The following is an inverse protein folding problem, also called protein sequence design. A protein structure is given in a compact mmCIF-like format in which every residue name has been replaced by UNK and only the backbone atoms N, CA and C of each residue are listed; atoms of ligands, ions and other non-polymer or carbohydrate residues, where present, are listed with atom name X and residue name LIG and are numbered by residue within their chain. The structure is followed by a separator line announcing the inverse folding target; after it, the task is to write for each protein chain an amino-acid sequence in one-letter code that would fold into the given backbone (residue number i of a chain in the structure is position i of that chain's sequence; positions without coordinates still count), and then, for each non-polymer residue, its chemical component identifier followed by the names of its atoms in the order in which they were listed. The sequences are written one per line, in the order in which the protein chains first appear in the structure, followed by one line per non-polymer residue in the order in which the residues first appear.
data_IF_411948327637
#
_entry.id   IF_411948327637
#
_cell.length_a   1.000
_cell.length_b   1.000
_cell.length_c   1.000
_cell.angle_alpha   90.00
_cell.angle_beta   90.00
_cell.angle_gamma   90.00
#
_symmetry.space_group_name_H-M   'P 1'
#
loop_
_entity.id
_entity.type
_entity.pdbx_description
1 polymer ?
#
# COMPACT_ATOMS: atom_id res chain seq x y z
N UNK A 1 15.99 12.84 9.93
CA UNK A 1 15.08 11.41 9.28
C UNK A 1 15.69 10.29 9.30
N UNK A 2 15.55 8.86 9.89
CA UNK A 2 16.15 8.12 9.64
C UNK A 2 15.50 7.51 8.51
N UNK A 3 16.81 7.04 7.02
CA UNK A 3 16.53 6.60 6.29
C UNK A 3 15.75 5.16 6.68
N UNK A 4 14.85 4.93 5.55
CA UNK A 4 13.67 3.71 6.14
C UNK A 4 14.60 2.63 5.32
N UNK A 5 14.97 1.75 6.28
CA UNK A 5 15.89 0.48 6.43
C UNK A 5 15.28 -0.28 5.79
N UNK A 6 15.78 -1.47 5.01
CA UNK A 6 15.53 -2.25 3.67
C UNK A 6 13.93 -2.54 3.75
N UNK A 7 13.06 -2.42 3.46
CA UNK A 7 11.75 -3.08 3.24
C UNK A 7 12.34 -4.71 3.19
N UNK A 8 11.91 -5.45 3.89
CA UNK A 8 11.97 -7.42 4.07
C UNK A 8 10.61 -7.81 3.80
N UNK A 9 10.67 -8.86 3.39
CA UNK A 9 8.96 -9.95 2.89
C UNK A 9 8.42 -9.90 4.49
N UNK A 10 8.72 -9.84 5.38
CA UNK A 10 8.39 -10.04 7.09
C UNK A 10 7.79 -8.88 7.29
N UNK A 11 8.72 -7.74 6.78
CA UNK A 11 7.93 -6.39 7.21
C UNK A 11 6.73 -5.80 6.43
N UNK A 12 6.67 -6.24 4.98
CA UNK A 12 5.49 -6.18 4.13
C UNK A 12 4.79 -6.81 4.54
N UNK A 13 4.24 -8.16 5.12
CA UNK A 13 3.60 -9.62 5.68
C UNK A 13 3.26 -8.58 6.82
N UNK A 14 3.75 -7.92 8.18
CA UNK A 14 3.77 -7.52 9.61
C UNK A 14 2.43 -6.31 9.07
N UNK A 15 3.06 -5.64 7.72
CA UNK A 15 2.44 -4.24 7.58
C UNK A 15 0.82 -4.80 6.68
N UNK A 16 0.50 -5.20 6.05
CA UNK A 16 -0.36 -6.02 5.02
C UNK A 16 -1.20 -6.50 6.12
N UNK A 17 -0.86 -7.34 6.91
CA UNK A 17 -1.56 -7.90 7.88
C UNK A 17 -2.27 -7.12 8.72
N UNK A 18 -1.35 -5.98 9.56
CA UNK A 18 -2.02 -4.84 10.12
C UNK A 18 -2.83 -3.91 9.51
N UNK A 19 -2.83 -3.44 8.77
CA UNK A 19 -4.00 -2.90 8.20
C UNK A 19 -5.20 -3.93 7.53
N UNK A 20 -5.11 -4.81 6.91
CA UNK A 20 -5.93 -5.71 6.96
C UNK A 20 -6.91 -5.77 8.07
N UNK A 21 -6.45 -6.07 9.22
CA UNK A 21 -7.20 -6.06 10.59
C UNK A 21 -7.65 -4.79 11.52
N UNK A 22 -6.91 -3.86 11.02
CA UNK A 22 -7.18 -2.04 11.12
C UNK A 22 -8.82 -1.65 10.49
N UNK A 23 -8.62 -2.42 8.98
CA UNK A 23 -9.77 -2.28 8.29
C UNK A 23 -11.26 -2.78 8.56
N UNK A 24 -10.46 -4.17 9.23
CA UNK A 24 -11.64 -5.00 9.80
C UNK A 24 -12.56 -4.71 11.09
N UNK A 25 -11.47 -3.98 12.04
CA UNK A 25 -11.63 -3.65 13.24
C UNK A 25 -12.43 -2.18 13.33
N UNK A 26 -12.31 -1.40 12.59
CA UNK A 26 -12.88 -0.10 11.89
C UNK A 26 -14.53 -0.38 11.32
N UNK A 27 -14.13 -0.91 10.14
CA UNK A 27 -15.34 -1.41 9.34
C UNK A 27 -16.81 -1.94 10.81
N UNK A 28 -16.25 -3.12 11.24
CA UNK A 28 -16.86 -3.59 12.31
C UNK A 28 -17.44 -3.15 13.28
N UNK A 29 -16.50 -2.23 13.85
CA UNK A 29 -16.63 -1.06 14.82
C UNK A 29 -17.54 -0.10 14.40
N UNK A 30 -17.55 0.85 13.46
CA UNK A 30 -19.17 1.59 13.12
C UNK A 30 -20.23 1.10 12.63
N UNK A 31 -20.24 -0.38 12.46
CA UNK A 31 -21.55 -0.99 12.11
C UNK A 31 -21.76 -1.21 13.61
N UNK A 32 -21.64 -1.99 14.64
CA UNK A 32 -21.68 -1.91 15.86
C UNK A 32 -21.94 -1.24 16.83
N UNK A 33 -21.46 0.01 16.23
CA UNK A 33 -21.85 1.17 16.80
C UNK A 33 -23.01 1.95 16.39
N UNK A 34 -23.56 1.03 15.17
CA UNK A 34 -24.84 1.59 14.29
C UNK A 34 -24.35 3.24 13.75
N UNK A 35 -23.44 3.45 13.71
CA UNK A 35 -22.98 4.79 12.81
C UNK A 35 -22.96 4.45 10.92
N UNK A 36 -22.83 3.06 10.72
CA UNK A 36 -23.20 2.44 9.28
C UNK A 36 -24.14 1.69 9.55
N UNK A 37 -25.09 1.34 8.57
CA UNK A 37 -25.83 0.02 8.54
C UNK A 37 -24.71 -1.47 7.74
N UNK A 38 -24.25 -1.37 7.44
CA UNK A 38 -23.28 -2.33 6.86
C UNK A 38 -21.63 -1.68 6.48
N UNK A 39 -20.77 -3.00 6.72
CA UNK A 39 -19.58 -2.51 6.33
C UNK A 39 -19.38 -1.43 4.61
N UNK A 40 -18.70 -0.63 4.31
CA UNK A 40 -18.40 0.07 3.59
C UNK A 40 -17.29 -1.20 2.37
N UNK A 41 -18.09 -1.12 0.64
CA UNK A 41 -17.45 -2.28 0.04
C UNK A 41 -16.55 -1.83 -0.39
N UNK A 42 -15.65 -0.94 -0.23
CA UNK A 42 -14.33 -0.67 -1.13
C UNK A 42 -13.67 -0.77 0.49
N UNK A 43 -14.28 -0.67 1.19
CA UNK A 43 -12.88 -1.16 2.27
C UNK A 43 -12.63 -2.39 2.66
N UNK A 44 -14.03 -3.34 2.22
CA UNK A 44 -14.16 -4.92 2.80
C UNK A 44 -12.66 -5.32 1.16
N UNK A 45 -13.26 -4.67 0.33
CA UNK A 45 -12.04 -5.31 -1.04
C UNK A 45 -10.89 -4.81 -0.77
N UNK A 46 -10.77 -3.79 0.20
CA UNK A 46 -9.04 -3.28 0.54
C UNK A 46 -8.25 -4.25 1.45
N UNK A 47 -9.09 -4.10 2.36
CA UNK A 47 -9.14 -5.75 3.43
C UNK A 47 -9.05 -6.76 2.62
N UNK A 48 -9.49 -7.49 2.03
CA UNK A 48 -8.98 -8.85 1.44
C UNK A 48 -8.27 -8.84 0.73
N UNK A 49 -8.02 -7.67 -0.20
CA UNK A 49 -6.44 -7.59 -1.43
C UNK A 49 -5.07 -7.71 -0.29
N UNK A 50 -5.13 -6.71 1.15
CA UNK A 50 -4.09 -7.00 2.02
C UNK A 50 -3.91 -8.37 2.91
N UNK A 51 -5.59 -9.42 2.80
CA UNK A 51 -5.19 -10.60 3.29
C UNK A 51 -4.57 -11.66 2.30
N UNK A 52 -4.58 -11.20 0.94
CA UNK A 52 -4.06 -11.60 -0.23
C UNK A 52 -2.89 -11.48 -0.54
N UNK A 53 -2.02 -9.90 -0.52
CA UNK A 53 -0.64 -9.97 -0.52
C UNK A 53 -0.11 -10.80 0.87
N UNK A 54 -0.48 -11.14 2.41
CA UNK A 54 -0.41 -11.89 3.52
C UNK A 54 -0.15 -13.18 2.75
N UNK A 55 -0.80 -13.79 1.89
CA UNK A 55 -1.01 -15.05 1.57
C UNK A 55 -0.21 -15.13 0.39
N UNK A 56 -0.26 -14.65 -0.34
CA UNK A 56 1.01 -14.31 -1.47
C UNK A 56 2.72 -14.40 -0.85
N UNK A 57 2.73 -13.61 0.22
CA UNK A 57 4.12 -13.26 0.80
C UNK A 57 4.31 -15.37 1.50
N UNK A 58 3.18 -15.80 2.13
CA UNK A 58 3.68 -16.89 2.65
C UNK A 58 4.02 -18.31 1.60
N UNK A 59 3.34 -17.70 0.00
CA UNK A 59 3.36 -18.65 -1.24
C UNK A 59 5.03 -18.58 -1.07
N UNK A 60 5.09 -17.51 -1.37
CA UNK A 60 6.42 -16.57 -1.84
C UNK A 60 7.74 -17.81 -0.79
N UNK A 61 7.69 -17.59 0.68
CA UNK A 61 8.32 -17.79 1.61
C UNK A 61 8.29 -19.47 1.59
N UNK A 62 7.84 -20.39 1.19
CA UNK A 62 7.57 -21.50 1.46
C UNK A 62 7.66 -22.23 -0.07
N UNK A 63 8.35 -21.56 -1.13
CA UNK A 63 8.82 -22.09 -2.26
C UNK A 63 10.25 -21.30 -2.37
N UNK A 64 11.68 -22.80 -2.18
CA UNK A 64 13.12 -21.62 -2.38
C UNK A 64 12.96 -21.20 -3.65
N UNK A 65 12.48 -21.88 -4.66
CA UNK A 65 12.88 -21.49 -6.25
C UNK A 65 12.05 -20.53 -6.50
N UNK A 66 10.63 -20.09 -6.12
CA UNK A 66 10.43 -18.72 -6.52
C UNK A 66 11.27 -17.56 -4.93
N UNK A 67 11.56 -18.15 -4.27
CA UNK A 67 12.45 -16.71 -3.46
C UNK A 67 13.48 -16.63 -3.88
N UNK A 68 14.36 -17.76 -4.33
CA UNK A 68 15.52 -17.43 -5.34
C UNK A 68 15.13 -16.46 -6.62
N UNK A 69 14.36 -16.58 -7.46
CA UNK A 69 14.59 -16.13 -8.64
C UNK A 69 13.66 -14.47 -7.99
N UNK A 70 12.97 -14.24 -6.93
CA UNK A 70 12.44 -12.92 -6.88
C UNK A 70 13.67 -12.29 -6.31
N UNK A 71 14.60 -12.82 -5.51
CA UNK A 71 15.84 -12.05 -4.97
C UNK A 71 16.63 -11.78 -5.99
N UNK A 72 17.02 -12.21 -7.06
CA UNK A 72 17.85 -12.63 -8.31
C UNK A 72 17.12 -11.63 -8.97
N UNK A 73 15.70 -11.39 -9.46
CA UNK A 73 15.18 -10.01 -9.88
C UNK A 73 15.05 -8.59 -8.93
N UNK A 74 15.14 -8.70 -7.63
CA UNK A 74 14.88 -7.68 -6.94
C UNK A 74 16.58 -7.00 -6.93
N UNK A 75 17.60 -7.63 -6.44
CA UNK A 75 19.20 -7.69 -6.96
C UNK A 75 19.79 -6.98 -8.43
N UNK A 76 18.90 -7.70 -9.51
CA UNK A 76 19.09 -6.89 -11.20
C UNK A 76 17.81 -5.94 -10.93
N UNK A 77 17.14 -5.32 -10.75
CA UNK A 77 16.27 -4.06 -10.83
C UNK A 77 17.13 -2.62 -9.50
N UNK A 78 17.24 -3.49 -8.25
CA UNK A 78 18.54 -2.82 -7.69
C UNK A 78 19.87 -2.26 -8.46
N UNK A 79 20.57 -3.14 -9.62
CA UNK A 79 21.44 -2.73 -10.15
C UNK A 79 21.18 -1.54 -11.15
N UNK A 80 19.81 -1.55 -11.61
CA UNK A 80 19.03 -0.69 -12.75
C UNK A 80 18.89 0.95 -11.77
N UNK A 81 19.88 1.50 -12.51
CA UNK A 81 19.40 3.09 -11.55
C UNK A 81 18.29 3.58 -11.99
N UNK A 82 17.55 4.23 -10.78
CA UNK A 82 16.64 4.75 -11.52
C UNK A 82 16.18 6.18 -12.14
N UNK A 83 15.56 6.22 -13.55
CA UNK A 83 15.50 6.91 -14.22
C UNK A 83 14.95 8.67 -13.35
N UNK A 84 15.91 9.96 -13.63
CA UNK A 84 15.62 10.83 -12.39
C UNK A 84 14.42 11.01 -12.64
N UNK A 85 13.99 11.99 -11.68
CA UNK A 85 12.46 11.97 -11.11
C UNK A 85 12.48 14.01 -12.00
N UNK A 86 12.15 13.73 -13.59
CA UNK A 86 11.86 15.38 -14.08
C UNK A 86 10.78 16.14 -12.50
N UNK A 87 11.59 17.35 -12.66
CA UNK A 87 10.35 17.99 -11.60
C UNK A 87 9.79 19.05 -12.25
N UNK A 88 8.19 18.63 -12.99
CA UNK A 88 7.01 18.92 -12.82
C UNK A 88 6.46 19.61 -11.73
N UNK A 89 6.70 21.02 -12.01
CA UNK A 89 6.00 21.75 -11.58
C UNK A 89 5.88 23.50 -11.66
N UNK A 90 5.85 23.42 -13.18
CA UNK A 90 5.34 24.63 -13.72
C UNK A 90 3.81 25.23 -13.26
N UNK A 91 3.46 25.91 -11.98
CA UNK A 91 2.61 26.83 -11.37
C UNK A 91 2.14 27.51 -12.31
N UNK A 92 0.92 27.18 -12.47
CA UNK A 92 0.31 27.88 -13.64
C UNK A 92 -0.84 28.64 -12.68
N UNK A 93 -0.89 30.39 -12.23
CA UNK A 93 -1.67 30.31 -11.28
C UNK A 93 -3.12 30.98 -12.31
N UNK A 94 -4.06 30.20 -11.27
CA UNK A 94 -5.34 30.50 -11.84
C UNK A 94 -5.78 31.54 -11.54
N UNK A 95 -6.40 32.14 -13.01
CA UNK A 95 -7.25 33.94 -12.81
C UNK A 95 -8.06 33.46 -12.18
N UNK A 96 -8.32 34.27 -10.73
CA UNK A 96 -9.35 34.48 -9.57
C UNK A 96 -10.04 35.87 -10.16
N UNK A 97 -10.92 35.33 -11.33
CA UNK A 97 -11.91 36.80 -12.12
C UNK A 97 -13.32 36.41 -10.91
N UNK A 98 -13.71 36.68 -9.34
CA UNK A 98 -15.10 36.68 -10.13
C UNK A 98 -15.18 38.26 -8.41
N UNK A 99 -15.93 39.20 -8.95
CA UNK A 99 -17.06 39.90 -8.42
C UNK A 99 -16.30 41.15 -7.70
N UNK A 100 -16.79 42.33 -8.38
CA UNK A 100 -17.10 43.46 -7.49
C UNK A 100 -17.79 44.52 -8.08
N UNK A 101 -19.19 44.76 -7.68
CA UNK A 101 -20.60 45.63 -8.25
C UNK A 101 -20.32 46.81 -9.03
#
# INVERSE_FOLDING_TARGET
MIPPGKTTFARMQTAAHNEAQRIEIIEDGWVTLGQLPVPRPDRVRLRDDFAGIVRLIDLIEADDIIRGRLEDALKRQAATPAPASRPDTELVPVDEEVASE
#
